data_IF_703479807232
#
_entry.id   IF_703479807232
#
_cell.length_a   1.000
_cell.length_b   1.000
_cell.length_c   1.000
_cell.angle_alpha   90.00
_cell.angle_beta   90.00
_cell.angle_gamma   90.00
#
_symmetry.space_group_name_H-M   'P 1'
#
loop_
_entity.id
_entity.type
_entity.pdbx_description
1 polymer ?
#
# COMPACT_ATOMS: atom_id res chain seq x y z
N UNK A 1 82.87 -6.75 51.37
CA UNK A 1 80.79 -6.85 51.36
C UNK A 1 80.08 -5.86 50.66
N UNK A 2 80.09 -4.60 50.95
CA UNK A 2 79.66 -3.60 50.17
C UNK A 2 78.85 -4.14 48.32
N UNK A 3 80.44 -4.53 48.01
CA UNK A 3 79.41 -4.50 45.86
C UNK A 3 78.14 -6.10 45.83
N UNK A 4 78.49 -6.98 46.69
CA UNK A 4 77.77 -7.70 46.81
C UNK A 4 76.29 -7.67 47.22
N UNK A 5 75.90 -6.65 48.18
CA UNK A 5 75.00 -6.24 48.13
C UNK A 5 73.85 -4.64 47.80
N UNK A 6 74.82 -4.11 47.06
CA UNK A 6 74.44 -3.79 45.81
C UNK A 6 73.72 -4.53 44.71
N UNK A 7 74.51 -5.24 44.44
CA UNK A 7 74.12 -6.46 43.19
C UNK A 7 72.76 -7.10 43.48
N UNK A 8 72.35 -7.39 44.83
CA UNK A 8 71.37 -8.15 45.26
C UNK A 8 70.33 -7.08 45.08
N UNK A 9 70.47 -5.88 45.90
CA UNK A 9 69.24 -5.03 46.00
C UNK A 9 68.85 -4.64 44.35
N UNK A 10 69.71 -4.10 43.41
CA UNK A 10 69.35 -4.11 41.88
C UNK A 10 68.42 -5.28 41.61
N UNK A 11 69.29 -6.63 41.72
CA UNK A 11 68.40 -7.99 41.22
C UNK A 11 66.91 -7.73 41.95
N UNK A 12 66.61 -7.56 43.20
CA UNK A 12 65.40 -7.27 43.77
C UNK A 12 64.57 -6.70 43.30
N UNK A 13 65.25 -5.46 42.43
CA UNK A 13 64.93 -4.32 42.61
C UNK A 13 63.66 -4.59 40.72
N UNK A 14 65.09 -5.71 39.95
CA UNK A 14 64.64 -5.81 38.60
C UNK A 14 63.47 -6.79 38.96
N UNK A 15 63.47 -7.66 39.56
CA UNK A 15 62.17 -8.79 40.29
C UNK A 15 61.16 -8.13 40.28
N UNK A 16 61.05 -7.07 40.71
CA UNK A 16 59.78 -6.43 41.34
C UNK A 16 59.07 -5.81 40.08
N UNK A 17 59.98 -5.35 39.27
CA UNK A 17 59.69 -4.45 37.99
C UNK A 17 58.68 -5.25 37.17
N UNK A 18 59.02 -7.07 37.17
CA UNK A 18 58.13 -7.96 36.42
C UNK A 18 57.24 -8.56 37.01
N UNK A 19 56.66 -7.86 38.06
CA UNK A 19 55.36 -8.39 38.67
C UNK A 19 54.30 -6.81 38.19
N UNK A 20 54.49 -6.31 37.10
CA UNK A 20 53.64 -5.09 36.92
C UNK A 20 53.77 -5.62 35.67
N UNK A 21 52.89 -6.50 35.20
CA UNK A 21 52.51 -6.96 33.35
C UNK A 21 50.87 -7.46 33.74
N UNK A 22 50.22 -6.43 32.30
CA UNK A 22 48.93 -6.82 32.57
C UNK A 22 47.75 -6.20 33.67
N UNK A 23 47.37 -5.18 33.06
CA UNK A 23 45.69 -5.22 33.39
C UNK A 23 45.25 -6.10 32.79
N UNK A 24 44.53 -6.62 33.14
CA UNK A 24 43.19 -7.49 32.53
C UNK A 24 42.30 -6.17 32.37
N UNK A 25 42.30 -5.71 31.84
CA UNK A 25 41.01 -4.27 31.35
C UNK A 25 40.01 -5.52 30.89
N UNK A 26 39.18 -6.54 31.88
CA UNK A 26 38.19 -6.95 31.93
C UNK A 26 37.47 -5.50 31.87
N UNK A 27 37.38 -4.92 30.88
CA UNK A 27 35.72 -4.51 30.32
C UNK A 27 34.55 -4.85 30.76
N UNK A 28 34.38 -4.52 32.09
CA UNK A 28 33.14 -5.09 32.27
C UNK A 28 31.74 -4.40 31.88
N UNK A 29 31.78 -4.83 30.91
CA UNK A 29 30.57 -4.70 30.03
C UNK A 29 29.38 -5.04 30.69
N UNK A 30 28.98 -4.17 31.76
CA UNK A 30 27.72 -4.34 32.42
C UNK A 30 26.34 -4.16 31.17
N UNK A 31 26.69 -5.08 30.63
CA UNK A 31 25.56 -5.92 29.80
C UNK A 31 24.27 -6.32 30.66
N UNK A 32 23.30 -5.23 31.37
CA UNK A 32 22.19 -5.24 32.00
C UNK A 32 21.29 -6.12 30.86
N UNK A 33 21.17 -7.48 31.37
CA UNK A 33 20.23 -8.36 30.40
C UNK A 33 18.96 -7.90 29.60
N UNK A 34 18.70 -6.35 30.09
CA UNK A 34 17.43 -5.50 29.61
C UNK A 34 18.58 -4.97 28.16
N UNK A 35 19.97 -4.70 27.62
CA UNK A 35 20.12 -3.56 26.80
C UNK A 35 20.29 -4.85 25.88
N UNK A 36 20.55 -5.81 25.96
CA UNK A 36 20.39 -7.17 24.95
C UNK A 36 19.23 -8.00 24.00
N UNK A 37 19.16 -7.58 22.76
CA UNK A 37 17.82 -8.50 22.25
C UNK A 37 18.33 -9.95 21.95
N UNK A 38 17.16 -10.88 22.44
CA UNK A 38 18.18 -12.34 22.48
C UNK A 38 16.64 -13.00 21.27
N UNK A 39 17.60 -13.73 20.35
CA UNK A 39 16.52 -15.03 19.06
C UNK A 39 14.98 -15.02 20.31
N UNK A 40 14.25 -14.62 19.17
CA UNK A 40 12.77 -15.44 19.74
C UNK A 40 12.32 -14.43 20.75
N UNK A 41 12.68 -13.30 21.34
CA UNK A 41 12.12 -12.40 22.28
C UNK A 41 11.50 -11.20 21.54
N UNK A 42 10.38 -10.80 22.77
CA UNK A 42 9.13 -10.30 21.98
C UNK A 42 9.56 -8.58 21.32
N UNK A 43 10.73 -8.18 22.07
CA UNK A 43 11.50 -7.62 20.76
C UNK A 43 11.87 -7.56 19.31
N UNK A 44 12.62 -8.88 20.01
CA UNK A 44 13.05 -9.04 18.39
C UNK A 44 12.32 -10.02 17.35
N UNK A 45 11.09 -10.39 17.48
CA UNK A 45 9.95 -10.21 17.02
C UNK A 45 9.48 -9.25 16.61
N UNK A 46 9.03 -7.82 17.34
CA UNK A 46 8.62 -7.24 16.69
C UNK A 46 9.51 -6.27 15.93
N UNK A 47 10.74 -6.63 15.87
CA UNK A 47 11.54 -5.74 14.96
C UNK A 47 11.68 -6.81 13.85
N UNK A 48 11.22 -7.72 13.55
CA UNK A 48 11.41 -8.66 12.15
C UNK A 48 9.76 -8.06 11.93
N UNK A 49 8.65 -8.02 12.43
CA UNK A 49 7.81 -7.87 11.62
C UNK A 49 7.57 -6.45 11.28
N UNK A 50 8.04 -5.36 11.89
CA UNK A 50 8.49 -3.82 11.31
C UNK A 50 9.42 -3.79 10.76
N UNK A 51 9.99 -4.71 10.26
CA UNK A 51 11.17 -5.03 9.29
C UNK A 51 10.92 -5.81 8.24
N UNK A 52 9.74 -6.44 8.26
CA UNK A 52 9.37 -7.56 6.85
C UNK A 52 8.83 -6.74 5.22
N UNK A 53 9.13 -7.81 4.95
CA UNK A 53 8.69 -7.13 3.43
C UNK A 53 7.25 -6.62 3.12
N UNK A 54 6.69 -5.78 3.72
CA UNK A 54 5.38 -5.33 2.86
C UNK A 54 4.52 -5.60 1.25
N UNK A 55 3.75 -6.58 1.47
CA UNK A 55 3.11 -6.75 0.34
C UNK A 55 1.89 -5.56 0.04
N UNK A 56 1.56 -5.18 0.33
CA UNK A 56 -0.08 -4.28 0.35
C UNK A 56 0.15 -3.81 -0.82
N UNK A 57 1.46 -2.85 -0.81
CA UNK A 57 2.11 -1.70 -2.20
C UNK A 57 1.51 -1.93 -3.54
N UNK A 58 1.75 -3.65 -3.91
CA UNK A 58 1.21 -3.96 -5.46
C UNK A 58 0.13 -4.96 -5.50
N UNK A 59 -0.71 -4.94 -4.33
CA UNK A 59 -1.88 -5.81 -4.36
C UNK A 59 -3.05 -5.44 -5.87
N UNK A 60 -3.01 -4.09 -6.23
CA UNK A 60 -3.28 -4.37 -7.30
C UNK A 60 -2.99 -5.38 -8.57
N UNK A 61 -1.75 -5.76 -8.50
CA UNK A 61 -1.17 -6.51 -9.59
C UNK A 61 -1.97 -8.51 -8.96
N UNK A 62 -1.80 -8.76 -8.37
CA UNK A 62 -2.18 -10.08 -7.36
C UNK A 62 -2.89 -10.57 -6.42
N UNK A 63 -3.82 -9.00 -5.87
CA UNK A 63 -4.33 -9.65 -4.75
C UNK A 63 -4.11 -10.52 -3.68
N UNK A 64 -2.38 -10.01 -3.34
CA UNK A 64 -1.77 -10.78 -2.20
C UNK A 64 -0.84 -10.15 -0.87
N UNK A 65 -1.38 -9.18 0.20
CA UNK A 65 -0.68 -8.55 0.57
C UNK A 65 0.69 -8.90 1.67
N UNK A 66 0.64 -10.16 1.10
CA UNK A 66 2.17 -10.93 1.98
C UNK A 66 3.58 -11.12 1.07
N UNK A 67 2.93 -10.87 -0.20
CA UNK A 67 4.14 -10.76 -1.63
C UNK A 67 4.17 -9.70 -2.06
N UNK A 68 5.35 -9.46 -2.60
CA UNK A 68 5.50 -8.35 -4.07
C UNK A 68 5.47 -9.02 -5.20
N UNK A 69 5.70 -8.70 -6.46
CA UNK A 69 5.86 -8.23 -7.82
C UNK A 69 7.10 -8.00 -8.20
N UNK A 70 8.23 -8.39 -7.96
CA UNK A 70 9.55 -7.85 -8.36
C UNK A 70 9.01 -6.69 -9.93
N UNK A 71 9.12 -5.51 -10.28
CA UNK A 71 9.23 -4.54 -11.49
C UNK A 71 10.61 -4.68 -11.91
N UNK A 72 10.46 -4.53 -13.50
CA UNK A 72 9.35 -4.43 -13.97
C UNK A 72 8.87 -6.19 -14.53
N UNK A 73 7.55 -5.61 -14.84
CA UNK A 73 6.84 -7.24 -15.65
C UNK A 73 5.49 -5.98 -16.54
N UNK A 74 5.72 -7.11 -17.09
CA UNK A 74 4.58 -7.21 -18.14
C UNK A 74 3.21 -7.80 -18.07
N UNK A 75 1.89 -7.46 -18.17
CA UNK A 75 0.62 -7.52 -17.93
C UNK A 75 -0.26 -7.51 -19.12
N UNK A 76 -1.68 -7.78 -19.30
CA UNK A 76 -1.89 -8.10 -20.51
C UNK A 76 -3.53 -8.41 -19.79
N UNK A 77 -4.06 -6.65 -19.63
CA UNK A 77 -5.70 -6.44 -19.30
C UNK A 77 -6.46 -6.38 -20.17
N UNK A 78 -7.59 -6.70 -20.81
CA UNK A 78 -7.92 -7.14 -21.64
C UNK A 78 -7.70 -7.01 -23.09
N UNK A 79 -6.95 -7.57 -23.17
CA UNK A 79 -5.49 -7.31 -24.58
C UNK A 79 -4.90 -6.79 -24.84
N UNK A 80 -4.86 -5.74 -23.98
CA UNK A 80 -4.05 -4.73 -23.82
C UNK A 80 -2.49 -4.94 -23.08
N UNK A 81 -1.39 -5.36 -23.66
CA UNK A 81 -0.13 -5.53 -23.53
C UNK A 81 0.87 -4.43 -22.45
N UNK A 82 0.43 -4.07 -21.18
CA UNK A 82 1.47 -3.39 -20.12
C UNK A 82 2.81 -3.40 -19.54
N UNK A 83 3.84 -2.79 -19.71
CA UNK A 83 4.63 -3.22 -18.87
C UNK A 83 4.80 -2.43 -18.04
N UNK A 84 4.54 -2.41 -16.93
CA UNK A 84 5.21 -1.83 -15.27
C UNK A 84 6.04 -1.73 -14.94
N UNK A 85 7.18 -0.82 -14.75
CA UNK A 85 8.10 -0.57 -14.58
C UNK A 85 8.54 0.03 -12.88
N UNK A 86 7.72 0.76 -12.48
CA UNK A 86 7.96 1.38 -10.90
C UNK A 86 6.76 1.23 -10.45
N UNK A 87 6.18 1.49 -9.14
CA UNK A 87 5.37 1.51 -8.36
C UNK A 87 4.24 2.59 -9.26
N UNK A 88 4.15 3.88 -9.46
CA UNK A 88 4.00 4.86 -10.46
C UNK A 88 3.03 4.83 -11.26
N UNK A 89 3.88 3.32 -11.73
CA UNK A 89 2.88 2.76 -13.05
C UNK A 89 1.62 2.19 -12.78
N UNK A 90 1.35 1.60 -11.47
CA UNK A 90 -0.07 1.24 -11.32
C UNK A 90 -1.32 1.82 -11.33
N UNK A 91 -0.88 3.49 -11.01
CA UNK A 91 -2.05 4.23 -11.74
C UNK A 91 -2.68 3.97 -12.53
N UNK A 92 -1.48 3.43 -13.85
CA UNK A 92 -2.55 3.23 -14.94
C UNK A 92 -3.16 1.79 -15.00
N UNK A 93 -3.43 1.15 -14.19
CA UNK A 93 -4.23 -0.41 -13.93
C UNK A 93 -5.76 0.37 -13.49
N UNK A 94 -5.29 1.06 -12.54
CA UNK A 94 -6.29 1.68 -11.80
C UNK A 94 -7.71 2.46 -12.99
N UNK A 95 -6.56 3.35 -13.66
CA UNK A 95 -7.27 4.30 -14.99
C UNK A 95 -8.08 2.94 -16.20
N UNK A 96 -7.55 2.07 -15.87
CA UNK A 96 -8.18 0.57 -16.99
C UNK A 96 -9.77 0.75 -16.02
N UNK A 97 -9.23 -0.02 -15.06
CA UNK A 97 -10.16 -0.72 -14.09
C UNK A 97 -11.39 0.44 -14.18
N UNK A 98 -10.94 1.65 -14.16
CA UNK A 98 -12.04 2.83 -13.75
C UNK A 98 -12.83 3.61 -15.28
N UNK A 99 -12.16 2.71 -16.29
CA UNK A 99 -12.78 3.47 -18.03
C UNK A 99 -13.99 2.97 -18.20
N UNK A 100 -14.40 2.09 -17.41
CA UNK A 100 -15.65 1.56 -17.92
C UNK A 100 -16.83 1.50 -16.13
N UNK A 101 -17.84 1.83 -16.37
CA UNK A 101 -18.86 1.40 -15.55
C UNK A 101 -19.44 -0.33 -15.65
N UNK A 102 -18.64 -1.48 -15.44
CA UNK A 102 -19.04 -2.52 -15.46
C UNK A 102 -19.05 -3.44 -16.42
N UNK A 103 -17.92 -3.23 -16.92
CA UNK A 103 -16.80 -4.73 -17.37
C UNK A 103 -16.28 -5.19 -16.60
N UNK A 104 -16.07 -6.60 -16.64
CA UNK A 104 -15.09 -7.60 -15.84
C UNK A 104 -13.46 -7.27 -16.45
N UNK A 105 -12.85 -6.70 -15.93
CA UNK A 105 -11.06 -5.96 -15.79
C UNK A 105 -11.02 -7.56 -15.57
N UNK A 106 -9.91 -7.93 -16.89
CA UNK A 106 -8.78 -10.02 -15.92
C UNK A 106 -7.49 -9.34 -16.56
N UNK A 107 -7.00 -9.13 -15.53
CA UNK A 107 -5.12 -8.74 -15.38
C UNK A 107 -4.59 -10.44 -15.61
N UNK A 108 -3.96 -10.34 -16.87
CA UNK A 108 -3.13 -12.05 -17.10
C UNK A 108 -1.68 -11.24 -17.14
N UNK A 109 -0.66 -11.93 -15.99
CA UNK A 109 0.80 -11.81 -16.14
C UNK A 109 1.43 -12.65 -17.54
N UNK A 110 2.70 -11.85 -17.90
CA UNK A 110 3.49 -12.67 -19.16
C UNK A 110 4.45 -13.31 -18.61
N UNK A 111 4.57 -14.57 -18.08
CA UNK A 111 5.49 -15.32 -17.16
C UNK A 111 6.59 -15.89 -18.00
N UNK A 112 7.78 -15.40 -17.59
CA UNK A 112 8.33 -15.90 -16.02
C UNK A 112 8.08 -14.76 -15.23
N UNK A 113 7.62 -14.46 -14.04
CA UNK A 113 7.50 -13.22 -13.19
C UNK A 113 8.91 -13.62 -11.46
N UNK A 114 8.95 -12.65 -10.86
CA UNK A 114 9.43 -12.88 -9.92
C UNK A 114 8.97 -12.16 -8.54
N UNK A 115 8.62 -12.92 -7.49
CA UNK A 115 8.38 -12.33 -6.37
C UNK A 115 8.87 -12.65 -5.13
N UNK A 116 8.96 -11.74 -4.27
CA UNK A 116 9.72 -11.17 -2.99
C UNK A 116 8.25 -11.96 -1.95
N UNK A 117 8.48 -12.47 -0.88
CA UNK A 117 7.99 -12.60 0.24
C UNK A 117 8.48 -12.09 1.36
N UNK A 118 7.12 -11.73 2.74
CA UNK A 118 7.47 -11.03 3.95
C UNK A 118 9.47 -11.30 4.16
N UNK A 119 9.75 -12.66 3.90
CA UNK A 119 11.38 -12.70 4.76
C UNK A 119 12.14 -12.85 3.57
N UNK A 120 11.48 -11.42 2.43
CA UNK A 120 12.84 -11.50 1.89
C UNK A 120 12.79 -12.41 1.12
N UNK A 121 12.78 -13.35 1.12
CA UNK A 121 12.37 -14.41 -0.16
C UNK A 121 12.33 -14.65 -1.50
N UNK A 122 12.92 -14.87 -2.55
CA UNK A 122 13.01 -14.50 -3.70
C UNK A 122 12.62 -16.16 -4.78
N UNK A 123 11.31 -15.65 -5.41
CA UNK A 123 11.37 -16.78 -6.24
C UNK A 123 10.32 -16.49 -7.73
N UNK A 124 10.85 -17.12 -8.61
CA UNK A 124 11.02 -17.09 -10.14
C UNK A 124 9.81 -17.87 -10.37
N UNK A 125 8.43 -17.18 -10.50
CA UNK A 125 7.11 -17.67 -10.96
C UNK A 125 7.08 -18.10 -12.43
N UNK A 126 6.51 -19.19 -13.14
CA UNK A 126 6.77 -19.51 -14.53
C UNK A 126 5.41 -19.71 -14.95
N UNK A 127 3.74 -19.65 -14.07
CA UNK A 127 2.71 -19.72 -14.75
C UNK A 127 1.57 -19.29 -13.77
N UNK A 128 0.47 -19.23 -13.93
CA UNK A 128 -0.51 -18.30 -13.60
C UNK A 128 -0.76 -19.67 -12.06
N UNK A 129 -0.72 -20.84 -12.20
CA UNK A 129 -1.41 -22.07 -11.32
C UNK A 129 0.17 -21.64 -10.21
N UNK A 130 1.45 -21.54 -10.54
CA UNK A 130 2.26 -21.54 -9.49
C UNK A 130 1.97 -20.35 -8.66
N UNK A 131 1.59 -18.96 -9.17
CA UNK A 131 1.68 -17.56 -8.56
C UNK A 131 0.23 -18.01 -7.47
N UNK A 132 -0.79 -18.32 -7.86
CA UNK A 132 -2.16 -18.80 -7.12
C UNK A 132 -1.27 -19.83 -6.21
N UNK A 133 -0.85 -20.80 -6.25
CA UNK A 133 -0.25 -20.96 -4.86
C UNK A 133 0.51 -20.93 -3.62
N UNK A 134 0.99 -19.48 -3.94
CA UNK A 134 1.66 -18.32 -3.00
C UNK A 134 0.70 -17.44 -2.62
N UNK A 135 -0.14 -17.29 -2.97
CA UNK A 135 -1.28 -15.96 -3.22
C UNK A 135 -2.23 -17.30 -2.38
N UNK A 136 -2.64 -18.46 -2.39
CA UNK A 136 -3.47 -19.44 -1.55
C UNK A 136 -2.80 -19.58 -0.38
N UNK A 137 -1.48 -19.76 -0.16
CA UNK A 137 -0.71 -20.35 1.01
C UNK A 137 -0.39 -18.31 1.74
N UNK A 138 -0.69 -17.59 1.19
CA UNK A 138 -0.89 -16.12 1.61
C UNK A 138 -1.78 -16.12 2.79
N UNK A 139 -1.76 -16.44 4.27
CA UNK A 139 -2.82 -16.53 4.98
C UNK A 139 -2.32 -15.23 6.08
N UNK A 140 -3.45 -14.86 7.07
CA UNK A 140 -3.24 -13.89 8.11
C UNK A 140 -2.15 -14.05 9.14
N UNK A 141 -1.12 -14.60 9.37
CA UNK A 141 -0.76 -15.53 10.15
C UNK A 141 1.09 -14.94 10.07
N UNK A 142 1.46 -14.40 9.33
CA UNK A 142 2.41 -13.38 9.32
C UNK A 142 2.53 -12.06 9.18
N UNK A 143 2.23 -11.67 10.42
CA UNK A 143 1.52 -9.96 11.14
C UNK A 143 2.86 -9.54 10.58
N UNK A 144 2.62 -8.45 9.73
CA UNK A 144 3.72 -7.46 9.14
C UNK A 144 3.42 -6.01 10.26
N UNK A 145 4.12 -5.47 10.49
CA UNK A 145 3.79 -3.58 11.03
C UNK A 145 4.24 -3.35 10.14
N UNK A 146 3.37 -2.77 9.65
CA UNK A 146 3.54 -1.37 8.16
C UNK A 146 3.28 -0.16 8.50
N UNK A 147 2.51 0.00 10.02
CA UNK A 147 2.62 1.48 10.58
C UNK A 147 3.51 2.23 11.20
N UNK A 148 4.94 1.58 11.02
CA UNK A 148 6.04 1.87 12.22
C UNK A 148 7.28 1.28 11.30
N UNK A 149 7.89 2.33 10.77
CA UNK A 149 9.64 2.23 10.23
C UNK A 149 10.58 2.25 10.86
N UNK A 150 11.65 1.76 10.94
CA UNK A 150 13.00 2.07 11.29
C UNK A 150 13.47 3.16 10.56
N UNK A 151 14.48 4.58 11.09
CA UNK A 151 14.46 5.12 10.15
C UNK A 151 16.47 5.18 10.18
N UNK A 152 16.93 4.49 8.80
CA UNK A 152 18.19 3.97 8.46
C UNK A 152 19.44 4.94 8.64
N UNK A 153 20.19 4.55 9.04
CA UNK A 153 21.00 3.84 9.06
C UNK A 153 20.91 3.60 10.90
N UNK A 154 20.92 2.58 11.54
CA UNK A 154 21.19 2.21 12.45
C UNK A 154 21.61 0.98 12.88
N UNK A 155 22.63 0.57 14.30
CA UNK A 155 23.94 0.17 14.12
C UNK A 155 23.88 -0.77 15.48
N UNK A 156 24.59 -2.03 15.70
CA UNK A 156 24.17 -3.06 17.08
C UNK A 156 25.54 -3.64 16.94
N UNK A 157 25.52 -3.57 18.69
CA UNK A 157 26.81 -4.02 19.44
C UNK A 157 26.88 -5.28 19.37
N UNK A 158 27.31 -5.90 18.53
CA UNK A 158 27.61 -7.42 18.60
C UNK A 158 28.98 -7.82 19.58
N UNK A 159 28.34 -9.31 20.27
CA UNK A 159 29.66 -9.66 20.96
C UNK A 159 29.32 -11.45 21.11
N UNK A 160 30.07 -11.76 20.24
CA UNK A 160 30.21 -13.41 20.22
C UNK A 160 31.38 -14.24 21.35
N UNK A 161 30.64 -14.54 22.20
CA UNK A 161 31.19 -15.50 23.47
C UNK A 161 32.17 -16.71 22.93
N UNK A 162 32.70 -16.91 21.82
CA UNK A 162 33.15 -18.17 21.83
C UNK A 162 34.13 -17.36 21.38
N UNK A 163 34.64 -16.29 20.74
CA UNK A 163 35.82 -15.99 20.09
C UNK A 163 35.84 -14.65 20.99
N UNK A 164 35.28 -14.29 21.88
CA UNK A 164 35.55 -13.34 22.47
C UNK A 164 35.36 -11.46 22.06
N UNK A 165 34.97 -11.72 20.81
CA UNK A 165 34.83 -10.43 19.44
C UNK A 165 34.10 -9.44 20.10
N UNK A 166 34.38 -8.26 20.01
CA UNK A 166 32.92 -7.12 19.86
C UNK A 166 33.27 -6.51 18.69
N UNK A 167 32.08 -6.46 18.12
CA UNK A 167 32.10 -5.73 16.77
C UNK A 167 30.77 -5.19 16.76
N UNK A 168 30.92 -4.06 15.72
CA UNK A 168 29.74 -2.77 15.44
C UNK A 168 28.82 -3.32 13.74
N UNK A 169 28.10 -3.81 13.87
CA UNK A 169 27.15 -4.28 12.71
C UNK A 169 26.47 -2.49 12.28
N UNK A 170 26.67 -1.85 11.18
CA UNK A 170 25.66 -0.95 10.73
C UNK A 170 24.44 -1.21 9.78
N UNK A 171 23.73 -1.37 10.26
CA UNK A 171 22.39 -1.63 8.66
C UNK A 171 21.53 -0.28 8.25
N UNK A 172 20.92 -0.19 7.25
CA UNK A 172 20.87 0.65 6.20
C UNK A 172 19.65 0.47 5.28
N UNK A 173 18.82 -0.60 5.38
CA UNK A 173 17.18 -1.20 5.32
C UNK A 173 17.05 -2.02 5.82
N UNK A 174 15.29 -2.30 5.98
CA UNK A 174 14.68 -3.25 6.39
C UNK A 174 15.41 -4.70 6.03
N UNK A 175 15.19 -5.03 4.83
CA UNK A 175 15.80 -6.30 4.50
C UNK A 175 16.84 -6.71 5.11
N UNK A 176 18.37 -5.67 5.53
CA UNK A 176 19.57 -5.75 6.16
C UNK A 176 19.09 -6.37 7.75
N UNK A 177 18.07 -5.37 8.38
CA UNK A 177 17.72 -5.67 9.49
C UNK A 177 17.27 -7.10 9.47
N UNK A 178 15.80 -7.62 8.85
CA UNK A 178 15.11 -8.46 9.29
C UNK A 178 16.36 -9.72 9.27
N UNK A 179 16.97 -9.91 8.00
CA UNK A 179 17.93 -10.61 7.73
C UNK A 179 19.06 -11.26 8.69
N UNK A 180 20.04 -9.83 9.82
CA UNK A 180 20.46 -10.18 10.43
C UNK A 180 19.63 -10.58 12.26
N UNK A 181 18.23 -9.83 12.18
CA UNK A 181 17.77 -10.68 12.78
C UNK A 181 17.34 -12.49 13.00
N UNK A 182 17.01 -12.79 11.80
CA UNK A 182 17.10 -13.91 11.24
C UNK A 182 17.77 -15.09 11.78
N UNK A 183 19.19 -13.86 11.50
CA UNK A 183 20.75 -14.74 11.77
C UNK A 183 21.32 -15.04 12.59
N UNK A 184 20.58 -13.82 13.93
CA UNK A 184 20.57 -14.16 15.62
C UNK A 184 19.97 -15.39 16.18
N UNK A 185 18.99 -16.02 15.20
CA UNK A 185 18.17 -17.38 15.52
C UNK A 185 18.48 -18.58 14.85
N UNK A 186 19.45 -18.45 13.88
CA UNK A 186 19.66 -19.58 13.06
C UNK A 186 20.91 -19.76 13.39
N UNK A 187 22.05 -19.04 14.56
CA UNK A 187 23.47 -19.36 15.09
C UNK A 187 23.38 -20.33 16.10
N UNK A 188 23.82 -21.62 15.16
CA UNK A 188 24.55 -22.67 15.33
C UNK A 188 26.10 -22.75 16.30
N UNK A 189 26.28 -21.09 15.92
CA UNK A 189 27.66 -21.21 16.35
C UNK A 189 27.78 -20.03 17.46
N UNK A 190 27.19 -20.58 18.97
CA UNK A 190 27.65 -19.49 19.72
C UNK A 190 26.31 -19.14 20.30
N UNK A 191 26.45 -18.43 21.36
CA UNK A 191 25.11 -17.25 21.90
C UNK A 191 25.97 -15.55 21.27
N UNK A 192 25.62 -15.32 20.43
CA UNK A 192 25.86 -14.07 20.38
C UNK A 192 25.17 -13.35 20.65
N UNK A 193 25.54 -12.12 21.21
CA UNK A 193 24.66 -11.31 22.25
C UNK A 193 24.40 -9.97 21.03
N UNK A 194 23.58 -9.29 20.44
CA UNK A 194 23.50 -8.68 20.21
C UNK A 194 23.03 -7.60 21.13
N UNK A 195 23.24 -6.04 20.97
CA UNK A 195 22.31 -4.46 21.57
C UNK A 195 22.52 -3.88 20.67
N UNK A 196 21.53 -2.97 20.09
CA UNK A 196 20.94 -2.21 19.87
C UNK A 196 21.52 -0.74 20.13
N UNK A 197 22.13 0.36 18.95
CA UNK A 197 22.72 0.99 19.85
C UNK A 197 22.03 2.52 19.46
N UNK A 198 20.93 2.70 20.74
CA UNK A 198 20.51 3.77 21.07
C UNK A 198 20.89 5.47 20.57
N UNK A 199 20.59 6.46 20.54
CA UNK A 199 19.03 6.54 20.15
C UNK A 199 18.71 6.06 18.87
N UNK A 200 17.46 5.64 18.63
CA UNK A 200 17.06 5.19 17.30
C UNK A 200 15.78 5.85 16.88
N UNK A 201 15.52 6.49 15.94
CA UNK A 201 14.59 7.10 15.49
C UNK A 201 13.43 6.03 14.60
N UNK A 202 12.49 6.26 14.91
CA UNK A 202 11.05 5.59 14.43
C UNK A 202 10.25 6.39 13.63
N UNK A 203 9.77 6.12 12.34
CA UNK A 203 8.64 6.87 11.40
C UNK A 203 7.53 6.53 11.70
N UNK A 204 6.49 6.97 11.78
CA UNK A 204 4.80 6.24 11.44
C UNK A 204 4.48 6.39 9.79
N UNK A 205 3.03 6.16 10.01
CA UNK A 205 2.88 5.75 8.64
C UNK A 205 2.40 7.51 8.12
N UNK A 206 2.26 7.90 9.45
CA UNK A 206 1.46 9.42 8.77
C UNK A 206 2.86 10.38 8.26
N UNK A 207 4.09 10.56 8.53
CA UNK A 207 5.53 10.85 8.36
C UNK A 207 5.82 11.42 10.26
N UNK A 208 5.17 11.19 11.22
CA UNK A 208 5.94 12.05 12.07
C UNK A 208 7.02 11.07 12.73
N UNK A 209 7.95 11.55 13.64
CA UNK A 209 8.99 10.89 13.80
C UNK A 209 9.10 10.76 15.36
N UNK A 210 9.69 9.43 15.77
CA UNK A 210 9.82 9.05 17.36
C UNK A 210 11.00 8.86 17.08
N UNK A 211 12.11 9.55 18.81
CA UNK A 211 13.44 9.34 18.81
C UNK A 211 13.24 7.98 20.16
N UNK A 212 13.74 7.11 19.93
CA UNK A 212 13.37 6.23 21.30
C UNK A 212 14.87 5.77 21.83
N UNK A 213 15.01 5.66 23.33
CA UNK A 213 16.24 5.77 24.27
C UNK A 213 16.57 4.39 24.59
N UNK A 214 16.27 3.17 24.58
CA UNK A 214 16.35 2.43 24.57
C UNK A 214 15.00 0.63 24.64
N UNK A 215 15.26 -0.76 24.36
CA UNK A 215 14.63 -1.51 24.40
C UNK A 215 13.15 -1.45 25.04
N UNK A 216 12.94 -0.86 25.91
CA UNK A 216 11.56 -0.49 26.56
C UNK A 216 10.68 0.39 25.64
N UNK A 217 11.21 1.53 25.22
CA UNK A 217 11.04 2.69 24.33
C UNK A 217 10.40 2.36 23.39
N UNK A 218 10.98 1.03 22.51
CA UNK A 218 11.30 0.80 21.27
C UNK A 218 10.49 -0.33 21.62
N UNK A 219 10.26 -1.05 22.20
CA UNK A 219 9.14 -2.10 22.86
C UNK A 219 7.33 -1.33 22.33
N UNK A 220 7.58 -0.26 23.77
CA UNK A 220 6.28 0.20 23.62
C UNK A 220 5.67 0.73 22.57
N UNK A 221 7.08 1.44 21.47
CA UNK A 221 6.56 2.57 20.61
C UNK A 221 5.83 1.66 19.56
N UNK A 222 6.54 0.49 18.99
CA UNK A 222 6.12 -0.50 17.80
C UNK A 222 4.82 -0.88 18.45
N UNK A 223 4.43 -1.52 19.59
CA UNK A 223 3.02 -2.69 19.86
C UNK A 223 1.97 -1.08 19.86
N UNK A 224 2.37 0.21 20.30
CA UNK A 224 1.40 1.30 20.17
C UNK A 224 0.67 1.33 18.52
N UNK A 225 1.78 1.25 17.70
CA UNK A 225 1.72 1.41 16.02
C UNK A 225 0.81 0.31 15.25
N UNK A 226 1.34 -0.97 16.15
CA UNK A 226 0.50 -2.16 15.90
C UNK A 226 -0.89 -2.31 16.54
N UNK A 227 -1.08 -1.37 17.99
CA UNK A 227 -2.82 -1.57 18.27
C UNK A 227 -3.11 -0.27 17.38
N UNK A 228 -2.30 0.75 16.75
CA UNK A 228 -3.48 1.71 15.78
C UNK A 228 -3.44 0.99 14.24
N UNK A 229 -2.47 -0.08 13.71
CA UNK A 229 -3.13 -0.78 12.69
C UNK A 229 -4.08 -1.95 12.51
N UNK A 230 -4.07 -2.28 13.75
CA UNK A 230 -4.93 -3.58 13.63
C UNK A 230 -6.64 -3.67 13.84
N UNK A 231 -7.35 -2.26 13.64
CA UNK A 231 -8.29 -2.10 13.63
C UNK A 231 -8.79 -0.70 14.40
N UNK A 232 -7.95 -0.04 14.57
CA UNK A 232 -7.96 1.71 14.90
C UNK A 232 -8.07 2.66 13.20
N UNK A 233 -9.52 2.85 13.20
CA UNK A 233 -9.37 3.53 12.01
C UNK A 233 -8.90 5.19 12.19
N UNK A 234 -7.66 5.24 11.44
CA UNK A 234 -6.80 6.34 11.58
C UNK A 234 -7.76 7.80 10.77
N UNK A 235 -8.78 7.63 10.11
CA UNK A 235 -9.50 8.46 9.73
C UNK A 235 -10.53 9.25 11.28
N UNK A 236 -10.07 10.64 11.18
CA UNK A 236 -10.36 11.64 11.88
C UNK A 236 -12.04 11.99 11.40
N UNK A 237 -12.63 12.38 12.94
CA UNK A 237 -14.36 12.88 12.50
C UNK A 237 -14.31 13.69 11.14
N UNK A 238 -12.86 15.30 11.19
CA UNK A 238 -12.51 15.90 10.30
C UNK A 238 -12.81 15.31 9.14
N UNK A 239 -12.33 14.23 8.98
CA UNK A 239 -11.57 13.89 7.54
C UNK A 239 -13.29 12.73 7.16
N UNK A 240 -13.60 12.04 7.68
CA UNK A 240 -14.66 11.82 7.27
C UNK A 240 -16.09 12.35 7.40
N UNK A 241 -16.17 13.63 7.88
CA UNK A 241 -16.88 15.14 7.42
C UNK A 241 -16.60 15.17 6.21
N UNK A 242 -15.43 15.86 5.66
CA UNK A 242 -15.00 15.95 4.84
C UNK A 242 -15.25 15.42 3.54
N UNK A 243 -15.16 13.77 3.25
CA UNK A 243 -15.15 12.64 2.05
C UNK A 243 -16.52 13.12 2.04
N UNK A 244 -17.38 12.80 3.40
CA UNK A 244 -19.11 12.62 3.17
C UNK A 244 -19.68 13.41 2.08
N UNK A 245 -19.08 14.93 2.85
CA UNK A 245 -19.47 15.91 1.81
C UNK A 245 -19.26 16.49 0.91
N UNK A 246 -17.89 16.02 0.44
CA UNK A 246 -17.58 16.32 -1.15
C UNK A 246 -18.45 15.97 -2.50
N UNK A 247 -18.95 14.53 -2.38
CA UNK A 247 -19.48 13.79 -3.61
C UNK A 247 -20.70 12.89 -2.86
N UNK A 248 -21.55 12.69 -3.95
CA UNK A 248 -22.66 11.32 -3.50
C UNK A 248 -21.84 10.24 -3.61
N UNK A 249 -22.20 9.67 -2.55
CA UNK A 249 -22.07 7.96 -2.46
C UNK A 249 -23.09 6.89 -3.07
N UNK A 250 -22.81 5.76 -3.24
CA UNK A 250 -23.44 4.94 -3.83
C UNK A 250 -22.86 3.74 -2.58
N UNK A 251 -24.23 2.86 -2.05
CA UNK A 251 -24.08 1.79 -1.19
C UNK A 251 -23.76 0.52 -2.19
N UNK A 252 -22.55 -0.07 -2.62
CA UNK A 252 -22.49 -1.01 -3.83
C UNK A 252 -22.74 -2.13 -3.09
N UNK A 253 -22.48 -2.42 -1.55
CA UNK A 253 -22.89 -3.52 -0.88
C UNK A 253 -23.45 -3.30 0.45
N UNK A 254 -24.61 -4.24 0.54
CA UNK A 254 -25.06 -4.32 2.29
C UNK A 254 -25.19 -5.49 2.41
N UNK A 255 -24.77 -6.29 3.34
CA UNK A 255 -24.33 -7.59 4.07
C UNK A 255 -24.15 -8.43 3.15
N UNK A 256 -23.08 -7.41 1.53
CA UNK A 256 -22.80 -8.21 0.72
C UNK A 256 -23.74 -8.69 -0.28
N UNK A 257 -24.41 -7.82 -0.64
CA UNK A 257 -25.87 -7.85 -1.45
C UNK A 257 -26.23 -6.33 -1.69
N UNK A 258 -26.48 -6.19 -3.44
CA UNK A 258 -26.46 -4.95 -4.08
C UNK A 258 -28.11 -4.00 -3.45
N UNK A 259 -28.59 -4.60 -3.17
CA UNK A 259 -29.78 -4.02 -2.70
C UNK A 259 -30.07 -2.20 -2.99
N UNK A 260 -29.06 -1.37 -2.67
CA UNK A 260 -29.17 -0.16 -2.16
C UNK A 260 -28.26 0.16 -3.48
N UNK A 261 -27.86 0.04 -4.22
CA UNK A 261 -26.71 0.20 -5.28
C UNK A 261 -27.39 1.62 -6.27
N UNK A 262 -28.94 1.67 -6.36
CA UNK A 262 -29.47 2.43 -7.56
C UNK A 262 -29.92 3.34 -6.77
N UNK A 263 -29.18 3.74 -5.59
CA UNK A 263 -29.54 4.84 -4.24
C UNK A 263 -28.49 5.77 -4.27
N UNK A 264 -28.39 7.32 -4.28
CA UNK A 264 -27.61 8.56 -4.28
C UNK A 264 -27.35 8.90 -3.13
N UNK A 265 -26.45 8.34 -2.47
CA UNK A 265 -26.54 9.57 -0.69
C UNK A 265 -25.88 10.64 -0.71
N UNK A 266 -26.64 12.06 -0.58
CA UNK A 266 -25.82 13.22 -0.72
C UNK A 266 -25.65 13.53 1.07
N UNK A 267 -24.78 13.65 1.68
CA UNK A 267 -24.35 14.24 2.96
C UNK A 267 -24.14 15.64 3.05
N UNK A 268 -25.04 16.54 3.20
CA UNK A 268 -24.99 18.13 2.93
C UNK A 268 -24.46 18.78 4.39
N UNK A 269 -23.88 19.97 3.64
CA UNK A 269 -22.92 20.43 5.06
C UNK A 269 -23.65 20.99 6.55
N UNK A 270 -24.60 20.66 6.48
CA UNK A 270 -25.98 21.47 7.33
C UNK A 270 -26.43 20.34 8.20
N UNK A 271 -25.89 18.88 7.98
CA UNK A 271 -26.15 17.86 8.48
C UNK A 271 -27.51 16.98 7.98
N UNK A 272 -27.99 17.54 7.02
CA UNK A 272 -29.14 16.78 5.92
C UNK A 272 -28.74 16.09 5.17
N UNK A 273 -29.60 14.52 5.35
CA UNK A 273 -29.31 13.79 4.38
C UNK A 273 -29.68 13.56 3.37
N UNK A 274 -29.60 13.47 2.05
CA UNK A 274 -30.92 13.23 0.79
C UNK A 274 -30.72 12.01 0.58
N UNK A 275 -31.32 11.08 0.04
CA UNK A 275 -31.41 9.71 -0.55
C UNK A 275 -32.12 10.22 -1.95
N UNK A 276 -31.32 9.79 -3.12
CA UNK A 276 -32.52 9.74 -4.24
C UNK A 276 -31.77 8.44 -5.43
N UNK A 277 -32.99 8.56 -6.33
CA UNK A 277 -32.97 7.17 -7.24
C UNK A 277 -33.04 7.08 -8.37
N UNK A 278 -32.73 9.02 -9.09
CA UNK A 278 -32.57 9.08 -10.32
C UNK A 278 -34.03 9.25 -11.22
N UNK A 279 -35.54 8.47 -10.31
CA UNK A 279 -36.25 8.50 -11.01
C UNK A 279 -37.35 9.01 -10.19
N UNK A 280 -37.33 9.28 -8.78
CA UNK A 280 -38.74 9.85 -8.19
C UNK A 280 -38.49 11.63 -7.76
N UNK A 281 -39.27 11.89 -7.82
CA UNK A 281 -39.47 14.14 -7.69
C UNK A 281 -38.93 14.35 -6.39
N UNK A 282 -38.82 13.46 -5.22
CA UNK A 282 -39.46 13.42 -4.31
C UNK A 282 -37.85 12.57 -3.06
N UNK A 283 -36.74 13.12 -2.94
CA UNK A 283 -35.81 12.90 -2.44
C UNK A 283 -36.08 12.09 -0.67
N UNK A 284 -36.23 11.31 -0.69
CA UNK A 284 -35.85 10.72 0.84
C UNK A 284 -35.06 11.60 1.65
N UNK A 285 -35.28 11.41 3.38
CA UNK A 285 -34.78 12.74 3.86
C UNK A 285 -34.44 12.33 4.93
N UNK A 286 -33.30 12.83 5.40
CA UNK A 286 -33.13 12.36 7.10
C UNK A 286 -31.91 13.17 7.65
N UNK A 287 -30.85 13.04 8.37
CA UNK A 287 -29.84 13.68 9.00
C UNK A 287 -28.83 12.72 9.46
N UNK A 288 -27.72 13.41 9.09
CA UNK A 288 -26.41 12.35 9.05
C UNK A 288 -25.91 13.36 10.06
N UNK A 289 -25.07 12.54 11.23
CA UNK A 289 -24.04 13.10 11.75
C UNK A 289 -22.24 12.55 12.59
N UNK A 290 -21.47 12.83 12.36
CA UNK A 290 -19.88 11.86 13.08
C UNK A 290 -20.07 12.06 14.02
N UNK A 291 -19.32 10.83 14.64
CA UNK A 291 -18.73 11.54 15.87
C UNK A 291 -17.28 10.62 16.61
N UNK A 292 -16.72 11.13 17.15
CA UNK A 292 -15.20 10.32 17.68
C UNK A 292 -15.66 9.21 18.39
N UNK A 293 -15.42 8.03 18.40
CA UNK A 293 -15.46 7.12 19.06
C UNK A 293 -14.06 6.76 19.24
N UNK A 294 -13.62 5.69 20.82
CA UNK A 294 -12.32 5.08 21.02
C UNK A 294 -12.30 3.48 20.35
N UNK A 295 -12.77 3.76 19.42
CA UNK A 295 -12.90 2.64 18.28
C UNK A 295 -12.66 3.01 16.64
N UNK A 296 -12.94 4.42 16.35
CA UNK A 296 -13.04 4.53 15.46
C UNK A 296 -14.05 5.99 14.92
N UNK A 297 -14.10 7.01 14.34
CA UNK A 297 -15.46 7.41 13.62
C UNK A 297 -16.98 6.89 13.64
N UNK A 298 -17.54 7.53 13.88
CA UNK A 298 -18.96 6.95 14.33
C UNK A 298 -19.84 7.46 13.37
N UNK A 299 -20.60 7.31 12.13
CA UNK A 299 -21.68 8.01 11.82
C UNK A 299 -22.64 7.26 11.74
N UNK A 300 -23.82 8.33 12.11
CA UNK A 300 -25.21 8.22 12.78
C UNK A 300 -25.92 9.08 11.51
N UNK A 301 -26.66 7.90 11.08
CA UNK A 301 -27.80 8.05 10.22
C UNK A 301 -29.03 8.45 11.19
N UNK A 302 -30.01 9.26 11.03
CA UNK A 302 -31.49 9.34 11.68
C UNK A 302 -32.55 10.16 11.06
N UNK A 303 -33.67 10.17 11.51
CA UNK A 303 -34.88 10.68 10.95
C UNK A 303 -35.22 10.19 9.97
N UNK A 304 -34.66 9.55 9.56
CA UNK A 304 -34.67 8.89 7.81
C UNK A 304 -36.52 8.84 7.46
N UNK A 305 -36.93 9.35 6.55
CA UNK A 305 -38.32 9.44 5.72
C UNK A 305 -39.08 7.67 5.54
N UNK A 306 -37.21 7.22 5.04
CA UNK A 306 -37.80 5.23 4.30
C UNK A 306 -36.03 4.74 5.01
N UNK A 307 -36.21 3.77 4.82
CA UNK A 307 -34.99 2.42 5.07
C UNK A 307 -34.71 2.98 6.74
N UNK A 308 -35.29 3.76 7.55
CA UNK A 308 -34.85 3.96 8.73
C UNK A 308 -35.00 2.58 10.07
N UNK A 309 -35.44 1.50 9.41
CA UNK A 309 -34.54 -0.13 10.01
C UNK A 309 -33.37 -0.72 9.50
N UNK A 310 -33.48 -0.13 7.89
CA UNK A 310 -31.91 -0.57 7.65
C UNK A 310 -30.83 0.16 7.62
N UNK A 311 -31.03 1.45 7.45
CA UNK A 311 -29.64 2.11 7.34
C UNK A 311 -29.81 3.15 8.50
N UNK A 312 -30.97 3.03 9.33
CA UNK A 312 -31.09 4.45 10.46
C UNK A 312 -30.06 3.74 11.69
N UNK A 313 -29.48 4.38 12.40
CA UNK A 313 -28.55 4.15 13.41
C UNK A 313 -27.58 4.73 13.30
N UNK A 314 -26.20 3.82 14.46
CA UNK A 314 -24.73 4.50 14.78
C UNK A 314 -23.92 3.49 13.49
N UNK A 315 -23.24 4.07 12.78
CA UNK A 315 -22.03 3.14 12.33
C UNK A 315 -20.84 3.43 12.82
N UNK A 316 -19.98 2.27 12.75
CA UNK A 316 -18.48 2.48 13.18
C UNK A 316 -17.85 2.54 11.75
N UNK A 317 -16.38 3.19 11.54
CA UNK A 317 -15.40 2.92 10.60
C UNK A 317 -15.29 2.46 9.39
N UNK A 318 -15.15 1.13 9.29
CA UNK A 318 -14.29 0.49 10.00
C UNK A 318 -12.90 0.00 8.94
N UNK A 319 -13.30 0.37 7.59
CA UNK A 319 -12.18 1.00 6.87
C UNK A 319 -12.08 2.33 6.20
N UNK A 320 -11.67 3.03 5.84
CA UNK A 320 -11.73 4.21 5.55
C UNK A 320 -10.60 5.05 3.93
N UNK A 321 -10.88 4.70 3.34
CA UNK A 321 -10.37 5.63 1.80
C UNK A 321 -11.41 7.00 1.57
N UNK A 322 -10.94 7.98 1.00
CA UNK A 322 -11.26 9.10 0.69
C UNK A 322 -12.31 8.71 -0.90
N UNK A 323 -12.29 7.86 -1.05
CA UNK A 323 -13.30 7.29 -2.25
C UNK A 323 -14.20 6.02 -1.57
N UNK A 324 -13.51 5.24 -0.33
CA UNK A 324 -14.34 4.50 -0.09
C UNK A 324 -14.44 3.93 1.04
N UNK A 325 -15.25 3.61 1.93
CA UNK A 325 -15.99 3.69 3.14
C UNK A 325 -16.50 2.63 3.68
N UNK A 326 -16.50 1.03 4.42
CA UNK A 326 -16.59 0.45 4.99
C UNK A 326 -17.01 0.45 6.15
N UNK A 327 -18.64 1.08 6.31
CA UNK A 327 -19.05 0.77 7.93
C UNK A 327 -20.02 -0.40 8.21
N UNK A 328 -19.47 -0.66 9.89
CA UNK A 328 -20.26 -1.43 10.35
C UNK A 328 -21.19 -1.00 11.73
N UNK A 329 -22.20 -1.92 11.25
CA UNK A 329 -23.46 -1.66 12.98
C UNK A 329 -23.80 -3.08 13.46
N UNK A 330 -23.15 -2.98 14.85
CA UNK A 330 -23.34 -4.45 15.44
C UNK A 330 -24.32 -4.13 16.04
N UNK A 331 -25.22 -5.44 16.58
CA UNK A 331 -26.97 -5.11 17.15
C UNK A 331 -26.45 -6.76 18.14
N UNK A 332 -27.06 -6.59 19.17
CA UNK A 332 -26.62 -7.97 20.43
C UNK A 332 -26.67 -9.08 19.66
N UNK A 333 -27.17 -9.48 18.34
CA UNK A 333 -26.92 -10.98 17.85
C UNK A 333 -26.51 -10.98 16.39
N UNK A 334 -26.45 -9.84 16.10
CA UNK A 334 -25.74 -9.82 14.35
C UNK A 334 -25.12 -8.36 14.05
N UNK A 335 -24.61 -8.37 13.12
CA UNK A 335 -23.27 -7.92 12.56
C UNK A 335 -24.32 -6.95 11.52
N UNK A 336 -23.97 -6.05 11.00
CA UNK A 336 -24.62 -5.99 9.39
C UNK A 336 -23.07 -4.49 9.14
N UNK A 337 -22.99 -4.75 7.59
CA UNK A 337 -22.08 -4.24 6.91
C UNK A 337 -22.63 -3.60 5.69
N UNK A 338 -21.80 -1.91 5.77
CA UNK A 338 -22.32 -1.30 4.61
C UNK A 338 -20.73 -0.92 3.47
N UNK A 339 -21.09 -1.40 2.21
CA UNK A 339 -19.65 -1.16 1.77
C UNK A 339 -20.35 0.50 0.65
N UNK A 340 -19.39 1.78 1.17
CA UNK A 340 -20.14 3.23 0.51
C UNK A 340 -19.29 3.29 -0.79
N UNK A 341 -19.02 3.69 -1.31
CA UNK A 341 -18.17 4.21 -2.93
C UNK A 341 -18.39 5.54 -3.16
N UNK A 342 -17.43 6.65 -3.50
CA UNK A 342 -17.94 8.18 -3.77
C UNK A 342 -17.93 8.35 -4.89
N UNK A 343 -19.22 8.55 -5.41
CA UNK A 343 -18.56 9.24 -6.79
C UNK A 343 -19.41 10.45 -7.03
N UNK A 344 -18.28 11.04 -7.59
CA UNK A 344 -17.79 12.48 -7.93
C UNK A 344 -18.05 12.65 -9.32
N UNK A 345 -19.49 13.21 -9.61
CA UNK A 345 -20.04 13.39 -10.79
C UNK A 345 -19.57 14.79 -10.94
N UNK A 346 -17.95 14.62 -11.70
CA UNK A 346 -17.79 15.68 -12.49
C UNK A 346 -17.82 15.74 -13.98
N UNK A 347 -19.29 16.29 -13.95
CA UNK A 347 -20.12 17.18 -14.73
C UNK A 347 -20.41 16.23 -16.15
N UNK A 348 -21.80 16.01 -16.48
CA UNK A 348 -22.49 15.87 -18.03
C UNK A 348 -22.15 17.79 -18.36
N UNK A 349 -20.85 18.08 -18.29
CA UNK A 349 -20.75 19.49 -19.00
C UNK A 349 -18.75 20.15 -18.85
N UNK A 350 -18.24 19.11 -18.63
CA UNK A 350 -16.56 19.42 -18.63
C UNK A 350 -15.86 18.75 -19.80
N UNK A 351 -16.91 17.99 -20.72
CA UNK A 351 -16.49 17.48 -21.97
C UNK A 351 -16.56 18.92 -23.56
N UNK A 352 -15.64 19.75 -23.21
CA UNK A 352 -15.74 20.96 -23.80
C UNK A 352 -15.00 21.01 -24.78
N UNK A 353 -15.40 21.09 -26.23
CA UNK A 353 -14.90 21.11 -27.49
C UNK A 353 -13.24 21.29 -28.22
N UNK A 354 -12.85 22.66 -26.70
CA UNK A 354 -11.38 22.99 -26.74
C UNK A 354 -10.97 21.51 -25.90
N UNK A 355 -11.08 21.39 -24.70
CA UNK A 355 -10.12 20.87 -24.35
C UNK A 355 -10.63 19.03 -24.61
N UNK A 356 -11.27 18.70 -25.01
CA UNK A 356 -11.27 17.24 -25.75
C UNK A 356 -10.37 17.17 -26.90
N UNK A 357 -10.66 18.48 -28.00
CA UNK A 357 -9.52 19.11 -28.90
C UNK A 357 -7.93 18.73 -28.82
N UNK A 358 -7.62 19.43 -27.81
CA UNK A 358 -6.43 19.27 -27.29
C UNK A 358 -6.12 18.04 -26.60
N UNK A 359 -6.96 17.61 -25.74
CA UNK A 359 -6.44 16.19 -25.14
C UNK A 359 -6.23 14.86 -26.35
N UNK A 360 -7.13 15.13 -27.17
CA UNK A 360 -6.82 14.26 -28.87
C UNK A 360 -5.51 14.49 -29.43
N UNK A 361 -5.28 16.26 -29.12
CA UNK A 361 -3.97 15.94 -30.22
C UNK A 361 -2.57 15.91 -29.32
N UNK A 362 -2.63 15.72 -27.74
CA UNK A 362 -1.39 15.77 -27.20
C UNK A 362 -0.87 14.66 -27.36
N UNK A 363 -1.29 13.52 -27.30
CA UNK A 363 -0.51 12.46 -27.49
C UNK A 363 -1.35 11.28 -28.50
N UNK A 364 -0.39 10.18 -28.44
CA UNK A 364 -1.19 8.87 -29.32
C UNK A 364 -2.31 8.00 -28.60
N UNK A 365 -3.16 7.72 -28.60
CA UNK A 365 -4.46 6.75 -28.32
C UNK A 365 -4.48 5.47 -28.59
N UNK A 366 -4.56 4.73 -27.55
CA UNK A 366 -4.75 3.26 -27.84
C UNK A 366 -6.36 2.65 -28.19
N UNK A 367 -6.92 2.27 -29.35
CA UNK A 367 -8.74 2.27 -29.79
C UNK A 367 -8.99 0.59 -28.98
N UNK A 368 -9.51 0.58 -28.10
CA UNK A 368 -10.29 -0.48 -27.60
C UNK A 368 -11.71 -0.04 -28.44
N UNK A 369 -12.35 -1.65 -28.92
CA UNK A 369 -13.41 -1.48 -29.17
C UNK A 369 -14.11 -2.62 -29.08
N UNK A 370 -15.51 -3.17 -28.46
CA UNK A 370 -16.36 -4.60 -28.79
C UNK A 370 -16.85 -4.71 -30.12
N UNK A 371 -16.33 -3.53 -31.36
CA UNK A 371 -16.97 -3.83 -32.62
C UNK A 371 -16.45 -4.53 -33.07
N UNK A 372 -15.06 -5.06 -32.79
CA UNK A 372 -13.89 -5.73 -33.96
C UNK A 372 -12.93 -6.55 -32.60
N UNK A 373 -12.76 -7.46 -32.81
CA UNK A 373 -11.46 -8.56 -32.01
C UNK A 373 -10.62 -7.88 -32.44
N UNK A 374 -9.91 -6.85 -31.89
CA UNK A 374 -8.62 -6.07 -31.60
C UNK A 374 -7.51 -7.18 -30.80
N UNK A 375 -6.50 -7.90 -31.57
CA UNK A 375 -5.63 -8.32 -31.22
C UNK A 375 -4.28 -7.82 -30.76
N UNK A 376 -3.88 -6.70 -30.80
CA UNK A 376 -2.88 -5.68 -30.77
C UNK A 376 -3.54 -4.42 -30.90
N UNK A 377 -3.62 -3.39 -29.99
CA UNK A 377 -3.90 -2.00 -30.25
C UNK A 377 -2.95 -1.25 -30.87
N UNK A 378 -3.60 -1.06 -31.90
CA UNK A 378 -2.88 -0.08 -32.99
C UNK A 378 -3.08 1.45 -32.14
N UNK A 379 -2.15 2.16 -32.84
CA UNK A 379 -1.64 3.43 -32.32
C UNK A 379 -2.38 4.66 -32.86
N UNK A 380 -3.53 5.10 -32.16
CA UNK A 380 -4.22 6.53 -33.25
C UNK A 380 -3.93 7.69 -32.71
N UNK A 381 -3.41 8.31 -34.18
CA UNK A 381 -3.13 9.89 -34.18
C UNK A 381 -3.56 10.69 -34.70
N UNK A 382 -4.48 11.74 -33.74
CA UNK A 382 -5.48 12.75 -34.00
C UNK A 382 -4.20 14.12 -34.58
N UNK A 383 -4.64 14.18 -35.26
CA UNK A 383 -3.86 15.40 -36.42
C UNK A 383 -4.78 16.61 -36.42
N UNK A 384 -4.16 18.07 -36.53
CA UNK A 384 -4.56 19.94 -36.70
C UNK A 384 -5.24 19.65 -37.76
N UNK A 385 -5.08 18.60 -38.39
CA UNK A 385 -5.74 18.92 -40.20
C UNK A 385 -7.08 17.69 -40.17
N UNK A 386 -7.48 17.67 -39.25
CA UNK A 386 -8.32 16.47 -39.45
C UNK A 386 -8.40 14.86 -39.84
N UNK A 387 -6.99 14.67 -39.97
CA UNK A 387 -6.39 13.15 -40.11
C UNK A 387 -6.32 12.78 -38.59
N UNK A 388 -6.78 11.39 -39.17
CA UNK A 388 -6.72 10.54 -38.19
C UNK A 388 -5.49 9.36 -38.29
N UNK A 389 -4.76 8.96 -38.26
CA UNK A 389 -3.61 8.08 -38.37
C UNK A 389 -3.50 6.49 -37.33
N UNK A 390 -4.11 5.47 -37.90
CA UNK A 390 -3.71 4.73 -37.24
C UNK A 390 -2.31 3.97 -37.66
N UNK A 391 -1.74 3.71 -36.62
CA UNK A 391 -0.80 3.08 -37.10
C UNK A 391 -0.13 1.63 -36.49
N UNK A 392 -0.15 0.82 -37.21
CA UNK A 392 0.35 -1.23 -36.44
C UNK A 392 1.47 -1.11 -35.64
N UNK A 393 1.70 -1.46 -34.33
CA UNK A 393 2.84 -1.42 -33.90
C UNK A 393 4.30 -2.43 -33.81
N UNK A 394 3.69 -3.63 -34.89
CA UNK A 394 4.70 -4.39 -35.17
C UNK A 394 4.61 -4.39 -36.51
N UNK A 395 4.04 -3.75 -37.87
CA UNK A 395 4.41 -3.96 -38.75
C UNK A 395 4.60 -2.54 -39.71
N UNK A 396 4.34 -1.58 -38.48
CA UNK A 396 4.69 -0.07 -38.88
C UNK A 396 4.48 0.49 -40.21
N UNK A 397 2.90 -0.70 -40.58
CA UNK A 397 2.02 0.09 -41.35
C UNK A 397 0.93 1.27 -41.18
N UNK A 398 0.82 2.23 -41.90
CA UNK A 398 -0.04 3.34 -41.66
C UNK A 398 -1.27 3.24 -41.97
N UNK A 399 -2.16 3.82 -41.86
CA UNK A 399 -3.97 4.07 -42.15
C UNK A 399 -4.27 5.14 -41.91
N UNK A 400 -4.28 5.84 -42.84
CA UNK A 400 -4.83 7.16 -43.45
C UNK A 400 -6.39 7.40 -43.44
N UNK A 401 -7.18 8.08 -41.92
CA UNK A 401 -8.68 8.05 -42.04
C UNK A 401 -8.61 9.92 -42.12
N UNK A 402 -10.19 10.30 -40.98
CA UNK A 402 -10.62 11.57 -40.60
C UNK A 402 -11.64 11.81 -39.65
N UNK A 403 -11.20 12.54 -38.30
CA UNK A 403 -11.92 12.81 -37.62
C UNK A 403 -12.69 13.95 -37.31
N UNK A 404 -13.73 14.59 -36.65
CA UNK A 404 -14.25 15.49 -36.48
C UNK A 404 -14.96 15.69 -35.38
N UNK A 405 -15.32 16.75 -34.37
CA UNK A 405 -15.69 17.02 -32.99
C UNK A 405 -17.29 17.45 -33.78
N UNK A 406 -18.90 17.34 -33.24
CA UNK A 406 -19.43 18.23 -33.57
C UNK A 406 -19.75 18.05 -32.31
N UNK A 407 -20.63 19.42 -31.75
CA UNK A 407 -21.20 19.60 -30.64
C UNK A 407 -22.43 19.58 -30.95
N UNK A 408 -23.38 18.69 -29.70
CA UNK A 408 -24.47 18.84 -29.85
C UNK A 408 -25.64 19.11 -28.55
N UNK A 409 -27.01 19.17 -28.79
CA UNK A 409 -27.27 19.16 -27.35
C UNK A 409 -27.34 18.18 -25.94
N UNK A 410 -27.38 16.96 -26.52
CA UNK A 410 -26.67 15.47 -26.28
C UNK A 410 -25.85 15.50 -25.54
N UNK A 411 -24.24 16.48 -25.77
CA UNK A 411 -22.79 16.30 -25.79
C UNK A 411 -22.31 16.60 -27.16
N UNK A 412 -20.66 16.16 -27.02
CA UNK A 412 -19.75 16.51 -28.04
C UNK A 412 -19.96 14.86 -28.92
N UNK A 413 -19.85 14.64 -30.30
CA UNK A 413 -20.04 13.58 -31.13
C UNK A 413 -18.96 13.52 -32.21
N UNK A 414 -18.07 12.66 -31.43
CA UNK A 414 -17.07 12.32 -32.49
C UNK A 414 -17.31 11.38 -33.35
N UNK A 415 -16.80 12.50 -34.86
CA UNK A 415 -17.08 11.22 -35.96
C UNK A 415 -15.75 10.51 -36.73
N UNK A 416 -15.59 9.18 -36.71
CA UNK A 416 -14.66 8.67 -37.48
C UNK A 416 -14.83 8.36 -38.76
N UNK A 417 -13.57 8.36 -39.63
CA UNK A 417 -14.21 7.48 -40.82
C UNK A 417 -12.27 6.88 -41.32
N UNK A 418 -12.42 6.08 -40.99
CA UNK A 418 -11.21 5.26 -41.69
C UNK A 418 -11.42 4.64 -42.36
N UNK A 419 -10.54 4.06 -43.86
CA UNK A 419 -11.05 2.84 -44.41
C UNK A 419 -10.74 1.07 -43.72
N UNK A 420 -11.00 0.47 -44.70
CA UNK A 420 -10.91 -0.91 -43.94
C UNK A 420 -9.32 -1.24 -43.80
N UNK A 421 -8.97 -1.93 -42.58
CA UNK A 421 -10.05 -3.03 -41.71
C UNK A 421 -11.07 -1.94 -40.56
N UNK A 422 -10.31 -0.89 -40.72
CA UNK A 422 -10.66 -0.01 -39.10
C UNK A 422 -12.33 0.73 -39.88
N UNK A 423 -12.86 0.82 -41.40
CA UNK A 423 -13.96 0.79 -41.75
C UNK A 423 -15.76 0.62 -40.71
N UNK A 424 -15.40 -0.22 -39.87
CA UNK A 424 -16.18 -0.89 -39.18
C UNK A 424 -16.00 0.24 -37.65
N UNK A 425 -15.34 0.99 -37.30
CA UNK A 425 -15.61 1.80 -36.31
C UNK A 425 -15.63 3.49 -37.22
N UNK A 426 -15.98 3.14 -38.02
CA UNK A 426 -16.49 5.04 -38.83
C UNK A 426 -17.85 5.11 -38.71
N UNK A 427 -18.26 5.28 -37.34
CA UNK A 427 -19.13 6.16 -36.84
C UNK A 427 -18.99 7.45 -36.19
N UNK A 428 -20.33 7.88 -35.79
CA UNK A 428 -20.70 9.13 -34.46
C UNK A 428 -20.34 8.03 -33.23
N UNK A 429 -18.88 8.33 -32.56
CA UNK A 429 -19.07 7.88 -31.34
C UNK A 429 -20.19 9.49 -30.17
#
# INVERSE_FOLDING_TARGET
MLSKAKSLLILTFFALLTLTSCENEIVDINLNNQDTIAPNSSLANLMLQASANDGSVDDILDNANCLSVNLPVTISINGLQLTINTLDDLELIEAIYNEYEGDDDVLDFLFPITITLNDYTQFVINNQDELETFINECNEVDEVIECIDFQYPISFSIYNANFQVTDTVVIESDQALHEFLQGLENSNNGAVLASLNFPVTMVYANGETLEVSNNQELEAAINAAEDDCDGSNDCTEEQVDMYLQECYWRIVAFNGDDNFIQYEFHFNDNGNLQIIDGVTTVAIGGNWSTSQSNQGVVVTLSELTAFSQDLGGDWLVVACGDDRLELVRTTANNSITIVLEQECDTNVNNCNMEEVYNNLLECHWFAGTNLFNNVIGDKFYFNENNALVAVNPVSNDELIGTWDLISTNDGLIMVINMPQPYDIISLNW
#
